data_IF_173959735840
#
_entry.id   IF_173959735840
#
_cell.length_a   1.000
_cell.length_b   1.000
_cell.length_c   1.000
_cell.angle_alpha   90.00
_cell.angle_beta   90.00
_cell.angle_gamma   90.00
#
_symmetry.space_group_name_H-M   'P 1'
#
loop_
_entity.id
_entity.type
_entity.pdbx_description
1 polymer ?
#
# COMPACT_ATOMS: atom_id res chain seq x y z
N UNK A 1 34.59 -1.77 -2.90
CA UNK A 1 34.76 -1.06 -1.42
C UNK A 1 33.02 -1.30 -1.06
N UNK A 2 31.84 -0.74 -1.72
CA UNK A 2 30.71 -1.51 -0.59
C UNK A 2 30.39 -3.42 -0.55
N UNK A 3 31.11 -3.93 -1.14
CA UNK A 3 31.27 -5.44 -0.43
C UNK A 3 31.63 -5.44 0.44
N UNK A 4 33.01 -4.51 0.61
CA UNK A 4 33.77 -4.58 1.93
C UNK A 4 32.96 -3.90 3.03
N UNK A 5 32.39 -2.76 3.11
CA UNK A 5 31.66 -2.41 3.91
C UNK A 5 30.44 -3.26 4.50
N UNK A 6 29.65 -3.77 3.49
CA UNK A 6 28.30 -4.57 3.67
C UNK A 6 29.37 -5.62 4.87
N UNK A 7 30.07 -6.24 4.20
CA UNK A 7 30.61 -7.73 5.07
C UNK A 7 31.35 -7.36 6.30
N UNK A 8 31.36 -5.88 6.61
CA UNK A 8 31.87 -5.72 7.80
C UNK A 8 30.58 -5.32 8.65
N UNK A 9 29.48 -4.98 8.10
CA UNK A 9 27.91 -4.75 8.72
C UNK A 9 27.58 -5.27 9.20
N UNK A 10 27.67 -6.59 8.12
CA UNK A 10 26.96 -7.86 8.16
C UNK A 10 27.55 -8.50 9.20
N UNK A 11 29.23 -8.37 9.80
CA UNK A 11 30.06 -9.28 11.08
C UNK A 11 29.52 -8.64 12.20
N UNK A 12 28.93 -7.67 12.16
CA UNK A 12 28.79 -7.03 13.48
C UNK A 12 27.81 -6.89 13.62
N UNK A 13 26.35 -6.56 13.10
CA UNK A 13 25.24 -6.82 13.50
C UNK A 13 24.00 -8.00 13.95
N UNK A 14 24.94 -8.85 14.05
CA UNK A 14 24.47 -10.20 14.44
C UNK A 14 23.55 -11.73 12.99
N UNK A 15 22.36 -10.63 13.32
CA UNK A 15 21.47 -10.72 12.70
C UNK A 15 20.90 -9.99 10.67
N UNK A 16 20.82 -10.17 9.78
CA UNK A 16 21.09 -9.76 8.67
C UNK A 16 19.12 -9.82 7.82
N UNK A 17 18.80 -8.64 8.19
CA UNK A 17 17.52 -8.77 7.08
C UNK A 17 17.61 -7.57 6.16
N UNK A 18 18.09 -8.10 4.75
CA UNK A 18 18.55 -6.84 3.99
C UNK A 18 19.09 -7.87 2.47
N UNK A 19 19.34 -6.95 1.34
CA UNK A 19 19.60 -7.31 0.14
C UNK A 19 21.05 -7.58 0.72
N UNK A 20 22.03 -8.78 -0.28
CA UNK A 20 23.27 -9.01 -0.30
C UNK A 20 24.19 -7.87 -1.26
N UNK A 21 23.66 -7.21 -1.45
CA UNK A 21 24.05 -6.30 -2.62
C UNK A 21 23.67 -4.53 -2.31
N UNK A 22 24.67 -3.72 -2.34
CA UNK A 22 24.00 -2.16 -2.07
C UNK A 22 23.51 -1.69 -3.74
N UNK A 23 22.60 -1.36 -4.06
CA UNK A 23 22.31 -0.76 -5.08
C UNK A 23 22.93 0.55 -4.83
N UNK A 24 24.05 1.21 -5.68
CA UNK A 24 23.83 2.35 -5.92
C UNK A 24 22.94 2.96 -7.15
N UNK A 25 22.69 3.85 -7.01
CA UNK A 25 21.52 4.10 -7.83
C UNK A 25 21.04 3.82 -9.24
N UNK A 26 19.87 3.67 -9.75
CA UNK A 26 19.87 3.21 -11.10
C UNK A 26 19.37 4.72 -11.84
N UNK A 27 18.71 4.33 -13.22
CA UNK A 27 18.12 5.21 -13.54
C UNK A 27 16.56 6.07 -13.08
N UNK A 28 16.24 4.95 -11.90
CA UNK A 28 14.83 5.39 -11.45
C UNK A 28 14.77 5.91 -9.93
N UNK A 29 15.53 5.03 -9.12
CA UNK A 29 16.08 6.14 -8.18
C UNK A 29 17.66 6.45 -7.61
N UNK A 30 18.69 7.16 -8.54
CA UNK A 30 19.75 7.56 -8.85
C UNK A 30 20.46 8.47 -7.36
N UNK A 31 19.39 8.62 -6.63
CA UNK A 31 20.09 8.94 -5.22
C UNK A 31 19.37 8.84 -3.79
N UNK A 32 20.00 9.03 -3.07
CA UNK A 32 19.59 8.95 -1.65
C UNK A 32 18.01 9.33 -1.59
N UNK A 33 17.96 10.69 -2.52
CA UNK A 33 16.69 12.02 -1.93
C UNK A 33 15.88 11.03 -2.72
N UNK A 34 15.49 10.90 -3.78
CA UNK A 34 14.90 10.02 -4.98
C UNK A 34 14.38 9.05 -4.55
N UNK A 35 15.71 8.52 -3.55
CA UNK A 35 15.03 6.93 -2.45
C UNK A 35 13.87 7.67 -1.73
N UNK A 36 14.37 7.87 -0.39
CA UNK A 36 13.56 8.57 0.91
C UNK A 36 12.18 9.16 -0.23
N UNK A 37 12.15 9.95 -1.03
CA UNK A 37 10.66 10.56 -1.80
C UNK A 37 10.01 9.31 -2.20
N UNK A 38 10.39 8.33 -2.86
CA UNK A 38 9.86 7.27 -3.53
C UNK A 38 9.19 6.62 -2.37
N UNK A 39 9.28 5.92 -1.14
CA UNK A 39 9.62 5.12 -0.67
C UNK A 39 8.65 5.82 0.27
N UNK A 40 8.80 7.37 0.77
CA UNK A 40 7.76 7.93 1.68
C UNK A 40 6.55 7.77 1.29
N UNK A 41 5.70 7.61 0.11
CA UNK A 41 4.53 8.06 -0.82
C UNK A 41 4.33 6.25 -0.27
N UNK A 42 5.08 5.06 -0.02
CA UNK A 42 4.27 3.86 0.02
C UNK A 42 3.41 3.99 1.56
N UNK A 43 3.87 4.12 2.10
CA UNK A 43 2.92 4.20 3.85
C UNK A 43 1.50 5.35 3.18
N UNK A 44 1.55 6.46 2.36
CA UNK A 44 0.50 7.08 1.99
C UNK A 44 -0.29 6.09 1.21
N UNK A 45 0.03 5.54 0.14
CA UNK A 45 -0.69 4.74 -0.72
C UNK A 45 -1.45 3.44 0.23
N UNK A 46 -0.48 2.50 1.22
CA UNK A 46 -1.01 1.50 2.04
C UNK A 46 -2.32 2.05 3.03
N UNK A 47 -1.64 2.99 3.92
CA UNK A 47 -2.54 3.65 5.24
C UNK A 47 -3.84 3.23 5.17
N UNK A 48 -4.41 3.71 3.97
CA UNK A 48 -5.64 3.63 3.91
C UNK A 48 -6.25 2.46 3.94
N UNK A 49 -5.67 1.73 2.74
CA UNK A 49 -5.91 0.23 2.86
C UNK A 49 -5.76 -0.66 3.81
N UNK A 50 -5.14 -0.73 4.67
CA UNK A 50 -4.90 -1.16 5.76
C UNK A 50 -5.86 -0.83 7.16
N UNK A 51 -6.55 0.50 7.26
CA UNK A 51 -7.33 1.29 7.92
C UNK A 51 -8.42 0.51 7.54
N UNK A 52 -8.83 0.86 6.22
CA UNK A 52 -10.55 -0.21 5.75
C UNK A 52 -10.30 -1.10 5.85
N UNK A 53 -9.36 -2.10 5.80
CA UNK A 53 -9.33 -3.44 6.29
C UNK A 53 -9.32 -3.82 8.14
N UNK A 54 -8.42 -3.08 8.71
CA UNK A 54 -8.93 -3.28 9.85
C UNK A 54 -9.98 -2.57 10.63
N UNK A 55 -10.96 -1.82 10.56
CA UNK A 55 -12.12 -1.17 10.43
C UNK A 55 -12.96 -2.03 10.36
N UNK A 56 -13.18 -2.79 9.23
CA UNK A 56 -14.09 -3.70 9.04
C UNK A 56 -14.72 -4.68 10.22
N UNK A 57 -13.92 -5.23 11.13
CA UNK A 57 -14.67 -5.72 11.96
C UNK A 57 -15.33 -5.31 13.37
N UNK A 58 -14.64 -4.00 13.68
CA UNK A 58 -15.28 -3.25 14.30
C UNK A 58 -16.40 -1.84 13.91
N UNK A 59 -16.46 -1.96 12.51
CA UNK A 59 -17.89 -1.27 12.38
C UNK A 59 -18.96 -2.10 12.03
N UNK A 60 -18.66 -3.63 11.61
CA UNK A 60 -19.85 -4.86 12.08
C UNK A 60 -20.47 -4.77 13.09
N UNK A 61 -19.06 -4.63 14.54
CA UNK A 61 -19.53 -5.08 15.61
C UNK A 61 -20.58 -3.96 16.80
N UNK A 62 -20.15 -2.44 15.95
CA UNK A 62 -20.25 -1.47 16.99
C UNK A 62 -21.85 -0.68 16.11
N UNK A 63 -22.59 -0.94 15.14
CA UNK A 63 -23.36 -0.43 14.35
C UNK A 63 -24.32 -1.31 13.88
N UNK A 64 -25.16 -2.38 14.11
CA UNK A 64 -26.27 -3.52 13.48
C UNK A 64 -26.78 -3.58 12.22
N UNK A 65 -26.79 -1.99 11.96
CA UNK A 65 -26.98 -1.32 10.29
C UNK A 65 -25.98 -1.65 9.62
N UNK A 66 -24.97 -1.58 9.85
CA UNK A 66 -23.61 -1.75 9.09
C UNK A 66 -23.29 -3.47 8.87
N UNK A 67 -23.58 -3.84 10.24
CA UNK A 67 -23.75 -5.03 9.95
C UNK A 67 -24.63 -6.16 9.44
N UNK A 68 -25.63 -5.40 8.93
CA UNK A 68 -27.05 -6.41 8.29
C UNK A 68 -26.20 -5.95 6.79
N UNK A 69 -26.19 -4.38 6.38
CA UNK A 69 -25.71 -4.46 5.03
C UNK A 69 -24.29 -5.33 4.65
N UNK A 70 -23.09 -5.14 5.63
CA UNK A 70 -21.93 -6.23 5.08
C UNK A 70 -22.37 -7.53 5.09
N UNK A 71 -23.48 -8.51 5.72
CA UNK A 71 -24.01 -9.69 5.77
C UNK A 71 -24.67 -9.64 4.48
N UNK A 72 -25.46 -8.58 4.14
CA UNK A 72 -26.45 -8.73 2.50
C UNK A 72 -25.28 -8.66 0.93
N UNK A 73 -24.33 -8.04 1.25
CA UNK A 73 -23.35 -7.45 0.31
C UNK A 73 -22.13 -8.27 -0.07
N UNK A 74 -21.79 -8.84 1.43
CA UNK A 74 -19.71 -9.22 1.34
C UNK A 74 -20.19 -10.74 2.16
N UNK A 75 -21.30 -11.63 2.51
CA UNK A 75 -21.57 -12.53 3.23
C UNK A 75 -20.82 -12.49 4.65
N UNK A 76 -19.49 -12.09 4.96
CA UNK A 76 -18.40 -12.29 5.79
C UNK A 76 -17.50 -11.19 6.05
N UNK A 77 -16.84 -10.56 6.88
CA UNK A 77 -15.71 -9.74 7.07
C UNK A 77 -14.70 -10.14 6.60
N UNK A 78 -14.52 -11.24 6.52
CA UNK A 78 -13.48 -11.82 5.97
C UNK A 78 -13.34 -11.71 3.83
N UNK A 79 -14.87 -11.69 3.43
CA UNK A 79 -14.78 -11.91 2.24
C UNK A 79 -14.73 -10.67 1.72
N UNK A 80 -14.87 -9.55 2.50
CA UNK A 80 -15.03 -8.13 2.10
C UNK A 80 -13.65 -7.63 1.68
N UNK A 81 -12.54 -7.83 3.18
CA UNK A 81 -11.07 -7.89 3.07
C UNK A 81 -10.41 -8.78 2.11
N UNK A 82 -10.72 -9.84 1.65
CA UNK A 82 -10.36 -10.51 0.69
C UNK A 82 -10.59 -10.58 -0.72
N UNK A 83 -11.85 -9.49 -1.02
CA UNK A 83 -11.77 -8.72 -1.89
C UNK A 83 -11.55 -7.08 -2.14
N UNK A 84 -10.99 -6.45 -1.54
CA UNK A 84 -10.24 -5.84 -1.06
C UNK A 84 -8.54 -5.68 -1.30
N UNK A 85 -8.32 -6.74 -0.46
CA UNK A 85 -6.80 -7.07 -1.09
C UNK A 85 -6.35 -7.49 -2.02
N UNK A 86 -7.26 -8.93 -2.50
CA UNK A 86 -6.79 -9.24 -3.88
C UNK A 86 -6.73 -8.57 -4.88
N UNK A 87 -8.24 -7.41 -5.06
CA UNK A 87 -7.78 -6.82 -6.24
C UNK A 87 -6.85 -5.69 -6.09
N UNK A 88 -6.37 -5.20 -4.85
CA UNK A 88 -5.28 -4.50 -4.90
C UNK A 88 -3.64 -5.19 -4.88
N UNK A 89 -3.88 -6.38 -4.35
CA UNK A 89 -2.20 -7.33 -4.94
C UNK A 89 -2.79 -7.61 -6.77
N UNK A 90 -3.73 -8.27 -7.06
CA UNK A 90 -3.85 -8.23 -8.83
C UNK A 90 -3.16 -7.08 -9.28
N UNK A 91 -3.96 -5.97 -9.30
CA UNK A 91 -3.81 -4.92 -9.96
C UNK A 91 -2.80 -3.31 -9.63
N UNK A 92 -2.65 -3.51 -8.44
CA UNK A 92 -1.75 -2.65 -7.84
C UNK A 92 -0.28 -2.59 -8.17
N UNK A 93 0.15 -4.43 -8.61
CA UNK A 93 1.43 -4.39 -9.20
C UNK A 93 1.53 -5.61 -10.34
N UNK A 94 0.92 -5.12 -11.49
CA UNK A 94 0.61 -5.53 -12.25
C UNK A 94 1.08 -5.36 -13.77
N UNK A 95 1.79 -3.86 -13.27
CA UNK A 95 2.77 -3.42 -14.16
C UNK A 95 1.92 -2.34 -15.45
N UNK A 96 0.51 -2.69 -15.49
CA UNK A 96 -0.20 -1.68 -16.10
C UNK A 96 -0.14 -0.28 -16.12
N UNK A 97 1.79 0.32 -15.40
CA UNK A 97 1.96 1.77 -16.06
C UNK A 97 3.08 1.87 -16.56
N UNK A 98 3.09 3.19 -16.66
CA UNK A 98 3.64 4.11 -17.80
C UNK A 98 5.52 3.11 -17.38
N UNK A 99 6.63 2.86 -18.41
CA UNK A 99 7.75 2.27 -18.52
C UNK A 99 8.61 1.23 -17.50
N UNK A 100 7.21 0.82 -16.53
CA UNK A 100 7.48 -0.40 -15.70
C UNK A 100 8.75 -0.14 -14.63
N UNK A 101 8.90 1.55 -14.72
CA UNK A 101 9.61 2.31 -13.31
C UNK A 101 9.44 1.56 -11.45
N UNK A 102 10.17 1.74 -10.97
CA UNK A 102 10.35 0.96 -9.36
C UNK A 102 8.89 1.07 -9.13
N UNK A 103 8.19 -0.25 -8.90
CA UNK A 103 6.62 0.09 -8.38
C UNK A 103 5.89 0.95 -7.28
N UNK A 104 7.08 1.62 -6.78
CA UNK A 104 7.19 2.73 -5.88
C UNK A 104 7.20 4.05 -6.51
N UNK A 105 7.36 4.21 -7.74
CA UNK A 105 7.39 5.24 -8.23
C UNK A 105 6.09 6.21 -8.84
N UNK A 106 6.05 6.95 -8.13
CA UNK A 106 4.91 8.12 -7.66
C UNK A 106 4.22 8.31 -9.02
N UNK A 107 2.92 8.55 -9.14
CA UNK A 107 1.86 8.95 -9.93
C UNK A 107 1.93 7.74 -11.27
N UNK A 108 2.74 7.31 -11.97
CA UNK A 108 2.94 6.72 -12.94
C UNK A 108 2.96 4.63 -12.74
N UNK A 109 3.00 4.40 -11.58
CA UNK A 109 2.58 3.03 -11.62
C UNK A 109 1.49 2.36 -11.48
N UNK A 110 0.96 0.90 -11.50
CA UNK A 110 -0.19 -0.02 -11.28
C UNK A 110 -1.29 0.54 -10.20
N UNK A 111 -0.71 0.67 -9.07
CA UNK A 111 -0.54 1.11 -7.59
C UNK A 111 -1.36 2.29 -7.28
N UNK A 112 -0.80 3.69 -7.76
CA UNK A 112 -1.33 5.21 -8.69
C UNK A 112 -2.56 4.61 -9.09
N UNK A 113 -2.55 4.06 -10.61
CA UNK A 113 -3.47 3.51 -11.36
C UNK A 113 -4.87 3.18 -10.74
N UNK A 114 -4.71 2.41 -9.58
CA UNK A 114 -5.40 1.11 -8.48
C UNK A 114 -6.33 2.94 -8.02
N UNK A 115 -5.35 3.22 -7.04
CA UNK A 115 -5.70 4.12 -5.98
C UNK A 115 -6.58 5.20 -6.65
N UNK A 116 -6.40 5.72 -7.91
CA UNK A 116 -7.04 6.75 -8.85
C UNK A 116 -8.42 6.07 -9.11
N UNK A 117 -8.82 4.94 -9.14
CA UNK A 117 -10.01 4.39 -9.42
C UNK A 117 -10.94 3.34 -8.42
N UNK A 118 -10.05 4.06 -7.28
CA UNK A 118 -10.77 3.80 -5.58
C UNK A 118 -12.20 3.64 -5.88
N UNK A 119 -12.57 5.20 -6.03
CA UNK A 119 -13.80 5.31 -5.94
C UNK A 119 -15.31 4.77 -6.77
N UNK A 120 -14.32 3.66 -8.16
CA UNK A 120 -15.42 3.23 -9.05
C UNK A 120 -15.60 1.42 -8.50
N UNK A 121 -14.55 1.00 -7.22
CA UNK A 121 -14.67 -0.26 -6.68
C UNK A 121 -15.77 -0.09 -6.18
N UNK A 122 -16.27 -1.79 -6.26
CA UNK A 122 -17.82 -1.87 -5.20
C UNK A 122 -17.46 -2.09 -3.60
N UNK A 123 -16.09 -1.84 -3.39
CA UNK A 123 -16.25 -2.11 -2.42
C UNK A 123 -15.59 -0.53 -1.69
N UNK A 124 -16.17 0.50 -2.57
CA UNK A 124 -15.41 1.83 -1.78
C UNK A 124 -16.22 2.54 -0.77
N UNK A 125 -17.35 1.70 -0.53
CA UNK A 125 -18.07 2.48 0.49
C UNK A 125 -17.89 1.42 2.01
N UNK A 126 -16.99 0.87 1.93
CA UNK A 126 -15.98 -0.14 2.94
C UNK A 126 -14.92 1.10 3.59
N UNK A 127 -14.42 1.84 2.52
CA UNK A 127 -13.35 2.98 2.72
C UNK A 127 -14.13 4.20 3.34
N UNK A 128 -15.04 4.58 2.76
CA UNK A 128 -15.89 5.64 3.55
C UNK A 128 -16.50 5.37 4.89
N UNK A 129 -16.84 4.23 5.03
CA UNK A 129 -17.51 3.58 6.38
C UNK A 129 -16.34 3.87 7.40
N UNK A 130 -15.14 3.41 7.14
CA UNK A 130 -13.69 3.69 7.85
C UNK A 130 -13.34 4.77 7.67
N UNK A 131 -14.02 6.07 7.11
CA UNK A 131 -13.33 7.30 7.91
C UNK A 131 -12.19 7.53 6.74
N UNK A 132 -12.24 7.00 4.96
CA UNK A 132 -11.21 7.11 3.98
C UNK A 132 -11.93 8.34 3.40
N UNK A 133 -10.90 9.84 3.70
CA UNK A 133 -10.80 10.92 2.71
C UNK A 133 -10.48 10.84 1.28
N UNK A 134 -8.92 10.03 1.87
CA UNK A 134 -8.03 10.26 0.44
C UNK A 134 -6.51 9.31 0.39
N UNK A 135 -6.10 9.01 -0.20
CA UNK A 135 -4.57 8.76 -0.01
C UNK A 135 -3.58 9.90 0.25
N UNK A 136 -3.62 11.29 0.26
CA UNK A 136 -2.96 12.05 0.88
C UNK A 136 -3.08 12.13 1.83
N UNK A 137 -4.46 11.87 2.89
CA UNK A 137 -5.01 12.23 4.00
C UNK A 137 -5.38 14.31 4.24
N UNK A 138 -6.04 14.29 4.72
CA UNK A 138 -6.33 15.59 5.38
C UNK A 138 -5.67 16.76 5.49
N UNK A 139 -5.53 17.76 4.37
CA UNK A 139 -4.84 18.84 4.55
C UNK A 139 -5.02 19.64 5.95
N UNK A 140 -4.38 19.38 6.63
CA UNK A 140 -4.86 20.12 7.70
C UNK A 140 -3.99 21.85 7.44
N UNK A 141 -4.37 23.39 7.49
CA UNK A 141 -4.00 23.87 7.09
C UNK A 141 -3.29 24.44 8.55
#
# INVERSE_FOLDING_TARGET
EMRRILNKVHKECGSWVGLSVVHLGDRDVPNALIFIDKYTQVPRMLSPIVQAVHQIDSLMTDDPAIGDYFAQEWQSPRDVKMHILSDFFKHGFDGDGDDGGSCIDGRLTSAWNWCSKIAKKKYYNVFMLGGFQGFDGDWKD
#
